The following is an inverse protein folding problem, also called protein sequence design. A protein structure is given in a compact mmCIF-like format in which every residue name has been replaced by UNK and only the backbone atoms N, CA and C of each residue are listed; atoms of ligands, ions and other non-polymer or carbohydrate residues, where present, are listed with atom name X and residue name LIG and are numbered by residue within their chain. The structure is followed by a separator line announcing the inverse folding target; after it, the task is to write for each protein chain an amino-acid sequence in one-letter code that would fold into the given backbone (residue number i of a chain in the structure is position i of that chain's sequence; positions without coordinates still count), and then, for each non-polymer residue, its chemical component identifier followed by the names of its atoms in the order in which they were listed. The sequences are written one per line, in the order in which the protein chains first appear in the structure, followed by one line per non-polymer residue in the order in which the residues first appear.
data_IF_145998623866
#
_entry.id   IF_145998623866
#
_cell.length_a   1.000
_cell.length_b   1.000
_cell.length_c   1.000
_cell.angle_alpha   90.00
_cell.angle_beta   90.00
_cell.angle_gamma   90.00
#
_symmetry.space_group_name_H-M   'P 1'
#
loop_
_entity.id
_entity.type
_entity.pdbx_description
1 polymer ?
#
# COMPACT_ATOMS: atom_id res chain seq x y z
N UNK A 1 -21.12 -14.88 -14.23
CA UNK A 1 -21.47 -13.67 -13.92
C UNK A 1 -20.57 -13.11 -12.89
N UNK A 2 -19.48 -13.98 -12.54
CA UNK A 2 -18.63 -13.84 -11.69
C UNK A 2 -17.07 -13.32 -12.62
N UNK A 3 -16.97 -13.98 -13.63
CA UNK A 3 -15.90 -13.17 -14.75
C UNK A 3 -16.32 -11.63 -15.25
N UNK A 4 -17.58 -10.98 -15.20
CA UNK A 4 -17.71 -9.74 -14.95
C UNK A 4 -17.62 -8.25 -14.37
N UNK A 5 -17.31 -8.97 -13.26
CA UNK A 5 -17.25 -8.33 -12.24
C UNK A 5 -15.64 -7.93 -12.10
N UNK A 6 -14.82 -9.20 -11.95
CA UNK A 6 -13.50 -9.03 -11.96
C UNK A 6 -13.00 -8.25 -13.03
N UNK A 7 -13.35 -8.61 -14.26
CA UNK A 7 -13.06 -7.69 -15.98
C UNK A 7 -13.11 -6.00 -15.75
N UNK A 8 -14.49 -5.80 -14.53
CA UNK A 8 -14.85 -4.50 -14.72
C UNK A 8 -13.46 -3.49 -13.66
N UNK A 9 -13.48 -4.43 -12.47
CA UNK A 9 -12.52 -3.55 -12.18
C UNK A 9 -10.72 -3.50 -12.48
N UNK A 10 -10.71 -4.82 -13.33
CA UNK A 10 -9.26 -4.53 -13.85
C UNK A 10 -9.28 -4.01 -15.05
N UNK A 11 -10.36 -3.43 -15.91
CA UNK A 11 -10.67 -2.49 -16.71
C UNK A 11 -10.31 -1.10 -15.81
N UNK A 12 -11.26 -0.57 -14.88
CA UNK A 12 -10.79 0.75 -14.32
C UNK A 12 -9.53 0.91 -13.38
N UNK A 13 -9.12 -0.08 -13.16
CA UNK A 13 -7.35 -0.12 -12.18
C UNK A 13 -6.81 -0.05 -13.80
N UNK A 14 -6.82 -0.47 -14.73
CA UNK A 14 -5.99 -0.31 -16.22
C UNK A 14 -6.31 1.26 -16.05
N UNK A 15 -7.33 1.34 -16.74
CA UNK A 15 -7.33 2.98 -16.73
C UNK A 15 -6.76 3.93 -16.41
N UNK A 16 -6.66 3.51 -15.18
CA UNK A 16 -6.11 4.34 -13.98
C UNK A 16 -4.81 4.55 -13.93
N UNK A 17 -4.05 3.19 -14.12
CA UNK A 17 -2.39 2.61 -14.22
C UNK A 17 -2.15 2.97 -15.14
N UNK A 18 -2.40 3.16 -16.35
CA UNK A 18 -1.94 3.57 -17.20
C UNK A 18 -2.17 4.84 -17.56
N UNK A 19 -3.07 5.66 -17.04
CA UNK A 19 -3.43 7.31 -17.40
C UNK A 19 -2.17 7.53 -16.25
N UNK A 20 -1.87 6.98 -15.23
CA UNK A 20 -1.04 7.24 -13.85
C UNK A 20 0.84 7.14 -14.50
N UNK A 21 1.19 5.78 -15.22
CA UNK A 21 1.73 5.63 -16.24
C UNK A 21 2.49 6.65 -16.85
N UNK A 22 0.91 7.09 -17.58
CA UNK A 22 1.46 8.65 -18.77
C UNK A 22 1.63 9.29 -18.12
N UNK A 23 0.76 9.98 -17.00
CA UNK A 23 1.58 11.52 -15.83
C UNK A 23 2.85 11.05 -15.33
N UNK A 24 3.58 10.11 -15.22
CA UNK A 24 4.92 9.68 -14.50
C UNK A 24 5.58 9.88 -15.73
N UNK A 25 5.31 9.00 -16.75
CA UNK A 25 6.17 9.70 -18.36
C UNK A 25 5.84 11.03 -18.88
N UNK A 26 4.65 11.66 -18.52
CA UNK A 26 4.62 12.96 -19.29
C UNK A 26 4.34 14.24 -18.22
N UNK A 27 5.20 14.42 -17.23
CA UNK A 27 5.83 15.33 -16.76
C UNK A 27 7.20 15.82 -18.03
N UNK A 28 6.53 16.62 -18.64
CA UNK A 28 7.37 17.06 -19.54
C UNK A 28 8.78 17.71 -18.56
N UNK A 29 9.40 17.72 -18.79
CA UNK A 29 11.38 18.94 -17.92
C UNK A 29 10.05 19.97 -18.19
N UNK A 30 10.04 20.77 -17.15
CA UNK A 30 9.98 22.43 -17.12
C UNK A 30 11.47 22.64 -17.25
N UNK A 31 12.45 22.76 -18.23
CA UNK A 31 13.27 23.20 -18.64
C UNK A 31 13.35 24.57 -17.42
N UNK A 32 12.64 25.47 -16.71
CA UNK A 32 13.23 26.50 -15.97
C UNK A 32 13.91 25.80 -14.42
N UNK A 33 13.73 24.75 -14.48
CA UNK A 33 14.27 24.56 -12.87
C UNK A 33 16.04 24.02 -12.99
N UNK A 34 16.36 23.31 -14.09
CA UNK A 34 17.35 23.06 -14.04
C UNK A 34 18.77 24.16 -14.77
N UNK A 35 18.53 25.32 -15.21
CA UNK A 35 19.72 26.21 -16.08
C UNK A 35 19.42 27.60 -15.07
N UNK A 36 20.37 27.66 -14.13
CA UNK A 36 20.69 28.52 -13.51
C UNK A 36 22.33 27.94 -12.94
N UNK A 37 23.33 28.14 -13.52
CA UNK A 37 24.75 27.67 -13.05
C UNK A 37 25.44 29.11 -12.27
N UNK A 38 24.59 28.72 -10.79
CA UNK A 38 25.03 29.93 -9.67
C UNK A 38 26.34 29.98 -9.47
N UNK A 39 27.40 30.82 -10.22
CA UNK A 39 28.93 30.83 -10.35
C UNK A 39 29.92 30.82 -8.70
N UNK A 40 28.75 30.58 -7.77
CA UNK A 40 29.08 31.06 -6.50
C UNK A 40 29.30 29.66 -5.24
N UNK A 41 29.62 28.69 -5.57
CA UNK A 41 29.82 27.40 -4.95
C UNK A 41 28.58 26.95 -4.20
N UNK A 42 27.34 27.00 -4.51
CA UNK A 42 26.09 27.07 -3.30
C UNK A 42 26.31 25.52 -2.91
N UNK A 43 25.58 25.28 -2.07
CA UNK A 43 25.49 24.09 -1.86
C UNK A 43 23.90 23.70 -3.06
N UNK A 44 23.81 22.48 -3.76
CA UNK A 44 23.40 21.77 -4.98
C UNK A 44 22.64 21.03 -4.40
N UNK A 45 20.99 20.71 -4.74
CA UNK A 45 20.30 19.77 -4.40
C UNK A 45 20.76 18.70 -5.53
N UNK A 46 21.32 17.52 -4.88
CA UNK A 46 21.39 16.16 -6.83
C UNK A 46 20.54 16.27 -7.51
N UNK A 47 20.89 15.65 -8.71
CA UNK A 47 19.64 15.78 -9.78
C UNK A 47 18.55 14.85 -9.63
N UNK A 48 18.69 14.35 -8.77
CA UNK A 48 18.33 12.42 -8.68
C UNK A 48 17.08 12.85 -7.44
N UNK A 49 17.37 13.89 -6.55
CA UNK A 49 16.58 14.24 -5.32
C UNK A 49 14.72 14.01 -6.29
N UNK A 50 14.62 14.90 -7.50
CA UNK A 50 13.19 14.70 -7.78
C UNK A 50 13.14 13.62 -8.15
N UNK A 51 13.72 12.23 -8.42
CA UNK A 51 13.15 11.07 -8.82
C UNK A 51 12.93 10.54 -7.35
N UNK A 52 13.95 10.34 -6.86
CA UNK A 52 13.84 9.79 -5.70
C UNK A 52 12.56 10.07 -4.38
N UNK A 53 12.17 11.28 -4.53
CA UNK A 53 10.95 12.30 -4.26
C UNK A 53 10.06 11.04 -4.65
N UNK A 54 9.48 11.16 -6.23
CA UNK A 54 8.84 11.11 -6.91
C UNK A 54 8.55 9.12 -6.30
N UNK A 55 9.58 8.25 -6.47
CA UNK A 55 9.91 7.24 -5.93
C UNK A 55 8.79 6.76 -4.52
N UNK A 56 9.33 8.11 -3.27
CA UNK A 56 8.49 7.55 -2.48
C UNK A 56 7.24 8.19 -2.31
N UNK A 57 6.68 8.80 -3.20
CA UNK A 57 5.32 9.24 -3.23
C UNK A 57 4.31 7.89 -4.11
N UNK A 58 4.93 7.38 -5.24
CA UNK A 58 4.64 6.08 -5.77
C UNK A 58 4.12 5.21 -4.88
N UNK A 59 5.47 4.79 -3.74
CA UNK A 59 5.28 4.03 -2.75
C UNK A 59 4.54 3.84 -1.87
N UNK A 60 4.04 5.17 -1.00
CA UNK A 60 2.88 5.74 -1.03
C UNK A 60 1.55 5.36 -1.59
N UNK A 61 1.39 5.54 -2.60
CA UNK A 61 0.46 5.21 -3.40
C UNK A 61 -0.12 4.44 -3.55
N UNK A 62 0.81 3.15 -3.73
CA UNK A 62 0.67 1.70 -4.64
C UNK A 62 0.12 1.20 -2.77
N UNK A 63 1.05 1.61 -1.67
CA UNK A 63 0.73 1.11 0.16
C UNK A 63 -1.15 1.46 0.30
N UNK A 64 -1.16 2.51 -0.02
CA UNK A 64 -2.84 3.32 0.13
C UNK A 64 -3.55 2.22 -0.75
N UNK A 65 -3.37 2.09 -1.73
CA UNK A 65 -4.22 1.92 -2.45
C UNK A 65 -4.14 -0.15 -2.19
N UNK A 66 -3.45 -0.74 -1.88
CA UNK A 66 -3.22 -2.01 -1.97
C UNK A 66 -4.02 -2.40 0.12
N UNK A 67 -3.77 -1.33 1.08
CA UNK A 67 -4.72 -1.22 1.81
C UNK A 67 -6.02 -1.18 1.83
N UNK A 68 -6.54 -0.40 0.88
CA UNK A 68 -7.82 -0.35 0.37
C UNK A 68 -8.33 -1.24 -0.11
N UNK A 69 -7.92 -1.92 -1.27
CA UNK A 69 -8.31 -3.35 -1.75
C UNK A 69 -8.14 -4.32 -0.36
N UNK A 70 -7.43 -4.12 0.32
CA UNK A 70 -7.50 -5.49 1.60
C UNK A 70 -8.37 -5.17 1.81
N UNK A 71 -9.10 -4.00 2.22
CA UNK A 71 -10.02 -3.65 3.12
C UNK A 71 -11.47 -3.99 2.51
N UNK A 72 -11.48 -3.47 1.91
CA UNK A 72 -12.74 -3.75 0.60
C UNK A 72 -12.95 -5.56 0.74
N UNK A 73 -12.13 -5.97 0.55
CA UNK A 73 -12.09 -7.25 0.53
C UNK A 73 -12.56 -8.16 1.91
N UNK A 74 -12.32 -7.57 2.40
CA UNK A 74 -12.56 -8.12 4.12
C UNK A 74 -13.54 -7.61 5.01
N UNK A 75 -13.93 -6.25 4.49
CA UNK A 75 -15.07 -5.46 5.89
C UNK A 75 -16.35 -5.84 5.26
N UNK A 76 -16.43 -6.58 4.37
CA UNK A 76 -17.62 -6.84 3.12
C UNK A 76 -18.00 -8.52 4.83
N UNK A 77 -17.21 -8.83 5.58
CA UNK A 77 -17.05 -9.85 6.69
C UNK A 77 -17.05 -8.95 8.14
N UNK A 78 -16.47 -8.13 8.30
CA UNK A 78 -16.72 -7.59 9.98
C UNK A 78 -17.07 -6.02 9.76
N UNK A 79 -18.43 -6.18 10.21
CA UNK A 79 -19.77 -5.46 11.35
C UNK A 79 -19.93 -6.06 12.45
N UNK A 80 -19.00 -5.69 13.68
CA UNK A 80 -19.07 -5.72 15.23
C UNK A 80 -19.79 -7.05 15.87
N UNK A 81 -19.22 -7.72 16.79
CA UNK A 81 -18.41 -7.51 17.80
C UNK A 81 -18.41 -9.06 18.29
N UNK A 82 -18.41 -9.82 18.06
CA UNK A 82 -18.36 -11.41 18.42
C UNK A 82 -17.67 -12.26 17.47
N UNK A 83 -16.47 -11.99 17.44
CA UNK A 83 -15.39 -12.45 16.78
C UNK A 83 -15.00 -13.51 15.69
N UNK A 84 -16.13 -13.95 14.52
CA UNK A 84 -16.01 -14.48 13.50
C UNK A 84 -16.50 -13.22 12.01
N UNK A 85 -15.74 -13.11 10.71
CA UNK A 85 -16.23 -12.75 9.81
C UNK A 85 -17.69 -14.21 9.30
N UNK A 86 -18.72 -13.25 8.99
CA UNK A 86 -19.74 -14.52 9.04
C UNK A 86 -19.27 -14.10 7.43
N UNK A 87 -19.11 -15.76 6.91
CA UNK A 87 -18.70 -15.73 5.09
C UNK A 87 -19.99 -16.29 4.29
N UNK A 88 -19.67 -16.50 3.17
CA UNK A 88 -20.79 -16.94 2.57
C UNK A 88 -21.36 -18.64 2.67
N UNK A 89 -20.30 -19.11 3.16
CA UNK A 89 -19.99 -20.97 2.99
C UNK A 89 -21.32 -20.77 4.44
N UNK A 90 -21.14 -19.99 5.44
CA UNK A 90 -22.13 -20.22 6.53
C UNK A 90 -23.18 -20.24 6.14
N UNK A 91 -23.61 -19.56 5.57
CA UNK A 91 -25.21 -19.52 5.20
C UNK A 91 -25.82 -20.49 4.12
N UNK A 92 -24.92 -20.75 3.06
CA UNK A 92 -24.96 -21.54 2.43
C UNK A 92 -25.27 -23.29 3.28
N UNK A 93 -24.09 -23.41 4.48
CA UNK A 93 -24.03 -24.21 5.15
C UNK A 93 -25.79 -24.76 6.32
N UNK A 94 -25.75 -23.28 6.51
CA UNK A 94 -27.34 -23.33 7.28
C UNK A 94 -28.48 -23.74 6.47
N UNK A 95 -28.72 -22.90 5.37
CA UNK A 95 -29.55 -23.72 4.45
C UNK A 95 -29.73 -24.98 3.28
N UNK A 96 -28.54 -25.24 3.48
CA UNK A 96 -28.53 -27.11 3.19
C UNK A 96 -28.69 -28.09 4.22
N UNK A 97 -28.57 -27.34 5.58
CA UNK A 97 -28.75 -28.22 6.97
C UNK A 97 -30.13 -28.11 6.99
N UNK A 98 -31.01 -27.46 6.85
CA UNK A 98 -32.47 -27.00 7.16
C UNK A 98 -33.36 -27.72 5.93
N UNK A 99 -32.56 -28.43 4.51
CA UNK A 99 -33.02 -28.57 3.43
C UNK A 99 -33.08 -30.00 4.47
N UNK A 100 -31.74 -30.88 4.41
CA UNK A 100 -31.27 -32.38 4.94
C UNK A 100 -31.80 -32.93 6.32
N UNK A 101 -32.87 -31.88 7.24
CA UNK A 101 -34.05 -32.12 7.86
C UNK A 101 -35.22 -32.07 7.18
N UNK A 102 -35.61 -31.89 6.37
CA UNK A 102 -37.22 -31.32 5.88
C UNK A 102 -37.30 -32.94 4.38
N UNK A 103 -36.05 -33.18 4.36
CA UNK A 103 -36.30 -34.61 2.98
C UNK A 103 -36.26 -36.15 3.84
N UNK A 104 -36.77 -36.47 3.12
CA UNK A 104 -37.48 -37.58 3.71
C UNK A 104 -36.50 -38.94 2.85
N UNK A 105 -35.88 -38.41 1.92
CA UNK A 105 -35.13 -39.62 0.75
C UNK A 105 -34.25 -39.92 1.52
N UNK A 106 -33.27 -40.86 2.10
CA UNK A 106 -32.20 -40.87 2.80
C UNK A 106 -30.97 -40.99 1.39
N UNK A 107 -31.37 -41.17 0.51
CA UNK A 107 -30.05 -40.88 -0.46
C UNK A 107 -29.92 -39.27 -0.33
N UNK A 108 -30.86 -38.54 -0.28
CA UNK A 108 -30.70 -36.79 -0.75
C UNK A 108 -30.38 -36.40 0.17
N UNK A 109 -30.68 -37.27 1.83
CA UNK A 109 -30.55 -36.66 3.07
C UNK A 109 -29.17 -36.64 3.30
N UNK A 110 -28.41 -37.61 2.48
CA UNK A 110 -26.71 -38.12 2.60
C UNK A 110 -25.95 -37.04 2.06
N UNK A 111 -26.45 -36.78 0.53
CA UNK A 111 -25.94 -36.01 -0.31
C UNK A 111 -25.82 -34.00 0.46
N UNK A 112 -27.33 -34.10 1.17
CA UNK A 112 -27.27 -32.79 1.88
C UNK A 112 -26.20 -32.54 2.83
N UNK A 113 -26.16 -33.59 3.63
CA UNK A 113 -25.41 -33.73 4.95
C UNK A 113 -23.73 -33.43 4.25
N UNK A 114 -23.01 -34.42 3.37
CA UNK A 114 -21.92 -34.19 2.92
C UNK A 114 -21.93 -32.59 2.16
N UNK A 115 -22.98 -31.79 1.45
CA UNK A 115 -22.75 -30.79 1.09
C UNK A 115 -22.54 -29.54 2.07
N UNK A 116 -23.38 -29.70 3.56
CA UNK A 116 -23.20 -28.91 4.38
C UNK A 116 -21.83 -29.31 5.11
N UNK A 117 -21.17 -30.26 5.15
CA UNK A 117 -19.55 -29.96 5.71
C UNK A 117 -18.85 -29.82 4.62
N UNK A 118 -18.72 -29.56 3.28
CA UNK A 118 -18.13 -29.24 2.41
C UNK A 118 -17.98 -27.81 2.34
N UNK A 119 -19.49 -26.87 2.68
CA UNK A 119 -19.82 -25.53 2.29
C UNK A 119 -19.03 -25.19 4.16
N UNK A 120 -18.92 -26.00 4.74
CA UNK A 120 -18.09 -25.36 6.27
C UNK A 120 -16.82 -25.48 6.13
N UNK A 121 -16.50 -26.23 5.61
CA UNK A 121 -14.77 -26.63 5.56
C UNK A 121 -14.47 -25.33 4.72
N UNK A 122 -15.09 -24.66 3.57
CA UNK A 122 -15.40 -24.00 2.72
C UNK A 122 -15.13 -22.31 3.70
N UNK A 123 -16.13 -22.36 4.62
CA UNK A 123 -16.49 -21.30 5.69
C UNK A 123 -15.17 -20.87 6.28
N UNK A 124 -14.53 -21.81 7.51
CA UNK A 124 -13.47 -21.87 7.44
C UNK A 124 -12.13 -21.33 7.03
N UNK A 125 -11.72 -21.65 5.83
CA UNK A 125 -10.87 -21.76 5.06
C UNK A 125 -11.05 -19.92 4.47
N UNK A 126 -12.24 -19.75 4.34
CA UNK A 126 -12.88 -18.30 3.90
C UNK A 126 -11.97 -17.57 5.16
N UNK A 127 -12.28 -17.72 6.33
CA UNK A 127 -12.22 -16.88 7.71
C UNK A 127 -10.55 -16.72 7.77
N UNK A 128 -9.83 -18.33 7.69
CA UNK A 128 -8.29 -18.29 8.19
C UNK A 128 -8.19 -17.26 6.72
N UNK A 129 -7.91 -16.80 5.80
CA UNK A 129 -7.50 -16.16 4.77
C UNK A 129 -7.95 -14.92 5.13
N UNK A 130 -9.12 -14.55 5.91
CA UNK A 130 -9.44 -13.15 6.12
C UNK A 130 -8.71 -12.43 7.37
N UNK A 131 -8.22 -13.24 8.42
CA UNK A 131 -7.79 -12.86 9.35
C UNK A 131 -6.05 -13.04 9.02
N UNK A 132 -5.49 -13.94 7.88
CA UNK A 132 -4.06 -13.54 7.43
C UNK A 132 -4.25 -12.13 6.87
N UNK A 133 -5.34 -11.51 5.90
CA UNK A 133 -5.13 -10.27 5.38
C UNK A 133 -5.51 -9.26 6.27
N UNK A 134 -5.72 -9.31 7.51
CA UNK A 134 -5.86 -8.31 8.33
C UNK A 134 -4.84 -7.93 9.45
N UNK A 135 -4.54 -9.41 10.17
CA UNK A 135 -3.43 -9.24 11.24
C UNK A 135 -1.89 -9.28 10.43
N UNK A 136 -1.65 -9.73 9.69
CA UNK A 136 -0.33 -9.90 9.04
C UNK A 136 -0.28 -8.94 7.71
N UNK A 137 -0.78 -8.78 6.74
CA UNK A 137 -0.75 -7.62 5.69
C UNK A 137 -0.89 -6.41 5.80
N UNK A 138 -2.22 -6.23 6.18
CA UNK A 138 -2.94 -4.61 7.10
C UNK A 138 -2.07 -3.97 7.59
N UNK A 139 -1.25 -5.01 8.76
CA UNK A 139 -0.73 -3.98 9.67
C UNK A 139 0.71 -4.02 9.29
N UNK A 140 1.48 -4.90 8.50
CA UNK A 140 2.35 -4.47 7.78
C UNK A 140 2.49 -3.44 6.84
N UNK A 141 1.48 -2.77 6.01
CA UNK A 141 1.34 -1.81 5.75
C UNK A 141 1.69 -0.51 5.79
N UNK A 142 -0.31 -0.79 7.29
CA UNK A 142 0.26 0.54 8.39
C UNK A 142 1.62 0.91 8.80
N UNK A 143 2.57 0.01 9.53
CA UNK A 143 3.54 0.31 10.20
C UNK A 143 4.37 0.85 8.86
N UNK A 144 4.79 0.63 8.08
CA UNK A 144 5.75 1.46 7.31
C UNK A 144 5.39 2.92 7.36
N UNK A 145 3.67 3.03 7.15
CA UNK A 145 3.24 4.35 6.75
C UNK A 145 3.38 5.61 7.46
N UNK A 146 3.04 4.85 8.94
CA UNK A 146 3.02 5.32 10.15
C UNK A 146 4.39 5.81 10.52
N UNK A 147 5.54 4.61 10.26
CA UNK A 147 6.83 4.86 10.41
C UNK A 147 7.59 5.56 9.26
N UNK A 148 8.43 4.66 8.71
CA UNK A 148 9.76 5.45 7.76
C UNK A 148 8.83 6.30 6.59
N UNK A 149 7.65 6.03 6.32
CA UNK A 149 7.14 6.95 4.90
C UNK A 149 6.83 8.50 5.36
N UNK A 150 6.23 8.87 7.14
CA UNK A 150 5.89 10.03 7.88
C UNK A 150 7.66 10.84 8.19
N UNK A 151 8.34 9.96 8.43
CA UNK A 151 9.88 10.36 8.69
C UNK A 151 10.51 11.02 7.40
N UNK A 152 10.78 10.33 6.58
CA UNK A 152 11.01 10.58 5.05
C UNK A 152 10.42 11.82 4.79
N UNK A 153 9.36 11.85 4.51
CA UNK A 153 8.16 12.92 4.24
C UNK A 153 8.11 14.57 4.96
N UNK A 154 8.40 13.70 6.38
CA UNK A 154 9.20 15.61 7.48
C UNK A 154 10.61 16.18 6.46
N UNK A 155 11.42 15.65 6.71
CA UNK A 155 12.42 15.39 6.01
C UNK A 155 12.84 16.01 4.82
N UNK A 156 12.03 15.89 3.91
CA UNK A 156 11.64 16.32 2.41
C UNK A 156 11.01 17.10 2.60
N UNK A 157 9.93 17.84 3.27
CA UNK A 157 9.19 19.29 3.47
C UNK A 157 10.21 20.11 4.27
N UNK A 158 10.74 19.65 5.16
CA UNK A 158 11.67 20.50 6.00
C UNK A 158 13.00 20.97 4.80
N UNK A 159 13.50 20.46 4.02
CA UNK A 159 14.60 20.60 2.89
C UNK A 159 14.03 21.68 1.97
N UNK A 160 12.28 21.36 1.41
CA UNK A 160 11.60 22.49 0.74
C UNK A 160 11.41 23.67 1.28
N UNK A 161 11.12 23.66 2.05
CA UNK A 161 11.02 24.74 3.24
C UNK A 161 12.14 25.68 3.07
N UNK A 162 13.24 25.24 3.04
CA UNK A 162 14.74 25.75 3.82
C UNK A 162 15.43 26.49 2.05
N UNK A 163 15.07 25.22 1.40
CA UNK A 163 15.64 25.68 0.19
C UNK A 163 14.71 27.22 -0.77
N UNK A 164 13.36 26.83 -0.49
CA UNK A 164 12.65 28.11 -0.65
C UNK A 164 12.55 29.21 0.08
N UNK A 165 12.69 29.36 1.72
CA UNK A 165 12.93 30.68 2.11
C UNK A 165 14.65 31.00 1.90
N UNK A 166 15.88 30.62 1.63
CA UNK A 166 17.09 31.06 0.75
C UNK A 166 16.51 31.39 -0.64
N UNK A 167 16.04 30.87 -0.91
CA UNK A 167 15.35 31.99 -2.69
C UNK A 167 15.06 33.00 -2.25
N UNK A 168 13.88 33.35 -1.44
CA UNK A 168 13.00 34.63 -0.66
C UNK A 168 13.85 35.41 0.21
N UNK A 169 15.30 34.98 0.13
CA UNK A 169 16.35 35.83 0.97
C UNK A 169 15.64 36.49 2.71
N UNK A 170 14.83 35.83 2.80
CA UNK A 170 13.81 36.40 4.45
C UNK A 170 14.70 35.57 5.25
N UNK A 171 15.89 35.15 5.39
CA UNK A 171 16.31 34.80 6.43
C UNK A 171 17.68 35.80 7.34
N UNK A 172 16.71 36.78 8.17
CA UNK A 172 17.70 37.78 8.95
C UNK A 172 18.95 37.43 9.36
N UNK A 173 20.06 38.07 9.34
CA UNK A 173 21.26 37.73 10.31
C UNK A 173 21.11 38.06 11.45
N UNK A 174 20.97 36.84 12.62
CA UNK A 174 21.32 37.42 14.14
C UNK A 174 22.56 38.48 14.30
N UNK A 175 22.07 39.44 15.08
CA UNK A 175 22.76 40.50 15.02
C UNK A 175 24.01 39.88 15.53
N UNK A 176 24.48 38.94 16.49
CA UNK A 176 25.38 37.70 16.58
C UNK A 176 26.32 37.40 15.96
N UNK A 177 26.23 37.33 14.10
CA UNK A 177 27.46 37.01 13.25
C UNK A 177 28.07 38.12 12.24
N UNK A 178 29.06 38.10 11.80
CA UNK A 178 28.99 38.74 10.97
C UNK A 178 28.23 37.68 9.49
N UNK A 179 28.04 38.56 8.29
CA UNK A 179 27.98 38.06 7.04
C UNK A 179 28.33 37.11 6.55
N UNK A 180 29.53 36.94 6.51
CA UNK A 180 30.61 35.78 5.80
C UNK A 180 30.16 34.78 7.09
N UNK A 181 29.74 34.58 8.43
CA UNK A 181 29.76 33.69 9.18
C UNK A 181 28.67 33.03 8.93
N UNK A 182 27.62 33.42 8.94
CA UNK A 182 26.16 33.50 9.19
C UNK A 182 25.88 32.74 7.25
N UNK A 183 26.21 33.23 6.01
CA UNK A 183 26.21 32.61 4.97
C UNK A 183 26.99 31.34 5.33
N UNK A 184 28.10 30.93 5.79
CA UNK A 184 29.08 29.66 5.63
C UNK A 184 27.95 29.14 6.26
N UNK A 185 27.17 29.30 7.93
CA UNK A 185 26.57 28.27 8.52
C UNK A 185 25.13 27.78 7.62
N UNK A 186 24.47 29.00 7.02
CA UNK A 186 23.48 28.43 6.22
C UNK A 186 23.79 27.50 5.46
N UNK A 187 25.13 27.54 4.82
CA UNK A 187 25.44 26.69 3.47
C UNK A 187 25.97 25.00 4.87
N UNK A 188 26.29 25.71 5.26
CA UNK A 188 26.75 23.91 6.01
C UNK A 188 25.73 23.05 6.64
N UNK A 189 24.26 24.33 7.03
CA UNK A 189 23.47 23.68 7.97
C UNK A 189 22.54 23.07 6.51
N UNK A 190 22.53 23.68 5.39
CA UNK A 190 21.65 23.18 3.91
C UNK A 190 22.10 21.99 3.38
N UNK A 191 23.46 22.17 3.61
CA UNK A 191 24.30 20.41 2.94
C UNK A 191 24.16 19.55 3.77
N UNK A 192 24.13 19.51 5.08
CA UNK A 192 24.24 18.57 5.73
C UNK A 192 22.35 17.83 5.96
N UNK A 193 21.37 18.95 5.28
CA UNK A 193 20.09 18.58 5.16
C UNK A 193 20.16 17.70 4.33
N UNK A 194 20.74 18.43 3.52
CA UNK A 194 20.77 18.00 2.13
C UNK A 194 21.28 16.50 1.89
N UNK A 195 22.11 15.82 2.30
CA UNK A 195 23.11 14.88 2.70
C UNK A 195 22.00 13.79 3.73
N UNK A 196 21.10 14.05 4.86
CA UNK A 196 20.60 13.51 5.19
C UNK A 196 19.22 13.05 4.65
N UNK A 197 18.67 13.56 3.80
CA UNK A 197 16.99 13.76 3.37
C UNK A 197 17.63 12.43 2.07
N UNK A 198 19.17 13.15 1.51
CA UNK A 198 19.44 11.81 0.41
C UNK A 198 19.83 10.37 0.92
N UNK A 199 20.11 10.17 1.98
CA UNK A 199 20.26 8.96 2.48
C UNK A 199 19.00 8.57 2.99
N UNK A 200 18.06 9.32 3.78
CA UNK A 200 16.81 8.64 3.77
C UNK A 200 15.82 8.16 2.58
N UNK A 201 16.11 9.10 1.61
CA UNK A 201 15.35 9.06 0.01
C UNK A 201 16.15 7.27 -0.15
N UNK A 202 17.47 7.10 0.00
CA UNK A 202 17.93 5.74 -0.35
C UNK A 202 16.88 4.47 -0.15
N UNK A 203 16.47 4.69 1.08
CA UNK A 203 15.70 3.37 1.68
C UNK A 203 14.46 3.02 1.23
N UNK A 204 13.96 4.48 -0.09
CA UNK A 204 13.01 3.99 -0.38
C UNK A 204 12.87 2.72 -1.37
N UNK A 205 14.03 2.68 -1.70
CA UNK A 205 13.96 0.58 -2.63
C UNK A 205 13.93 -0.20 -1.88
N UNK A 206 14.26 -0.32 -0.41
CA UNK A 206 14.20 -1.49 0.29
C UNK A 206 12.53 -1.30 0.46
N UNK A 207 12.07 -0.18 1.13
CA UNK A 207 10.54 0.21 1.13
C UNK A 207 9.92 -1.00 -0.11
N UNK A 208 10.28 -0.20 -1.44
CA UNK A 208 9.65 -1.07 -2.64
C UNK A 208 9.80 -2.49 -2.34
N UNK A 209 10.82 -2.91 -2.24
CA UNK A 209 10.87 -4.65 -2.20
C UNK A 209 10.18 -5.02 -1.44
N UNK A 210 10.48 -4.36 0.36
CA UNK A 210 9.64 -4.73 1.17
C UNK A 210 8.05 -4.84 0.53
N UNK A 211 7.25 -3.98 -0.07
CA UNK A 211 5.71 -3.95 -0.79
C UNK A 211 5.61 -5.06 -1.56
N UNK A 212 6.98 -5.64 -2.30
CA UNK A 212 6.83 -6.71 -3.56
C UNK A 212 6.64 -7.88 -2.71
N UNK A 213 7.19 -7.95 -1.64
CA UNK A 213 6.92 -9.47 -0.45
C UNK A 213 5.48 -9.17 -0.17
N UNK A 214 5.45 -7.97 0.42
CA UNK A 214 3.87 -8.19 1.10
C UNK A 214 2.92 -8.85 -0.19
N UNK A 215 3.04 -8.01 -1.52
CA UNK A 215 2.20 -7.90 -2.59
C UNK A 215 2.24 -10.00 -3.30
N UNK A 216 3.41 -10.72 -2.84
CA UNK A 216 3.27 -12.12 -3.11
C UNK A 216 2.79 -12.80 -1.99
N UNK A 217 2.83 -11.92 -0.69
CA UNK A 217 2.24 -13.04 0.67
C UNK A 217 0.77 -12.98 0.22
N UNK A 218 0.23 -11.59 -0.44
CA UNK A 218 -1.31 -11.96 -0.47
C UNK A 218 -1.51 -12.84 -1.62
N UNK A 219 -0.75 -13.29 -3.11
CA UNK A 219 -1.01 -13.82 -3.57
C UNK A 219 -0.53 -15.30 -3.64
N UNK A 220 0.37 -15.85 -2.46
CA UNK A 220 0.43 -16.98 -1.85
C UNK A 220 -0.66 -17.73 -1.08
N UNK A 221 -0.84 -16.23 -0.14
CA UNK A 221 -2.17 -16.82 0.87
C UNK A 221 -3.61 -16.86 -0.27
N UNK A 222 -4.33 -16.17 -0.82
CA UNK A 222 -4.75 -16.35 -1.94
C UNK A 222 -5.11 -17.89 -2.87
N UNK A 223 -3.96 -17.95 -3.28
CA UNK A 223 -3.89 -19.36 -3.76
C UNK A 223 -4.17 -20.73 -2.50
N UNK A 224 -3.44 -20.52 -1.91
CA UNK A 224 -3.43 -21.96 -0.54
C UNK A 224 -5.47 -21.68 -0.62
N UNK A 225 -5.90 -20.48 0.08
CA UNK A 225 -7.22 -20.38 0.01
C UNK A 225 -7.75 -21.30 -0.74
N UNK A 226 -7.26 -20.91 -2.46
CA UNK A 226 -8.40 -21.63 -3.21
C UNK A 226 -7.62 -23.03 -3.48
N UNK A 227 -7.05 -23.38 -3.48
CA UNK A 227 -5.94 -24.92 -3.66
C UNK A 227 -6.71 -25.96 -2.39
N UNK A 228 -7.19 -24.95 -1.34
CA UNK A 228 -8.18 -25.83 -0.32
C UNK A 228 -9.93 -25.64 -0.45
N UNK A 229 -10.18 -24.95 -1.20
CA UNK A 229 -11.59 -24.59 -1.48
C UNK A 229 -11.50 -25.96 -2.55
N UNK A 230 -10.81 -26.45 -3.45
CA UNK A 230 -10.46 -27.42 -4.42
C UNK A 230 -10.72 -28.83 -3.73
N UNK A 231 -9.58 -28.88 -2.63
CA UNK A 231 -9.82 -29.92 -2.55
C UNK A 231 -11.10 -30.38 -1.34
N UNK A 232 -11.58 -30.01 -0.64
CA UNK A 232 -12.76 -29.80 0.04
C UNK A 232 -13.87 -30.22 -1.24
N UNK A 233 -14.09 -29.55 -2.13
CA UNK A 233 -15.12 -29.87 -3.17
C UNK A 233 -14.76 -31.40 -4.27
N UNK A 234 -13.88 -31.88 -3.84
CA UNK A 234 -13.09 -32.94 -4.11
C UNK A 234 -13.39 -34.33 -3.18
N UNK A 235 -13.71 -33.70 -2.19
CA UNK A 235 -13.77 -34.96 -1.32
C UNK A 235 -15.07 -35.33 -1.01
N UNK A 236 -16.35 -34.34 -1.04
CA UNK A 236 -17.99 -34.05 -0.77
C UNK A 236 -18.41 -35.05 -2.14
#
# INVERSE_FOLDING_TARGET
TVVTLFGRSMAFNKLNVFKIIKVAVNKKKDPSINERRDKNGEAKIPDSYAEKVSQLENTRMVNENLQYNINMLSHRFYEDIENMPRVTGDFVAADFHILALSVKDPHHRQFLQAAVKCMEEIAEMQRAFYFSLQDELIVQLREWRAGEYVMIKEQVTRLERMVAKRKDRDIENPKNFTEFEFKARLKMNLQQQITLTMKLLERVDGAAYNHSCIMMNLMAQQVKFHQGCEAALATA
#
